data_IF_789129317420
#
_entry.id   IF_789129317420
#
_cell.length_a   1.000
_cell.length_b   1.000
_cell.length_c   1.000
_cell.angle_alpha   90.00
_cell.angle_beta   90.00
_cell.angle_gamma   90.00
#
_symmetry.space_group_name_H-M   'P 1'
#
loop_
_entity.id
_entity.type
_entity.pdbx_description
1 polymer ?
#
# COMPACT_ATOMS: atom_id res chain seq x y z
N UNK A 1 -0.91 15.84 18.92
CA UNK A 1 -1.73 15.71 17.47
C UNK A 1 -2.71 14.31 17.40
N UNK A 2 -1.88 13.59 17.13
CA UNK A 2 -2.03 12.32 16.53
C UNK A 2 -2.83 11.05 17.84
N UNK A 3 -2.76 11.74 19.07
CA UNK A 3 -3.21 11.12 20.14
C UNK A 3 -4.72 10.53 20.20
N UNK A 4 -5.22 12.45 20.58
CA UNK A 4 -6.57 12.51 19.98
C UNK A 4 -7.19 12.01 18.53
N UNK A 5 -6.33 11.79 17.77
CA UNK A 5 -7.24 11.09 16.48
C UNK A 5 -7.66 9.90 16.44
N UNK A 6 -6.07 9.33 17.40
CA UNK A 6 -6.10 7.74 17.64
C UNK A 6 -7.20 6.92 18.74
N UNK A 7 -8.10 8.37 19.75
CA UNK A 7 -8.58 8.02 20.59
C UNK A 7 -10.16 8.01 19.53
N UNK A 8 -10.47 9.15 18.65
CA UNK A 8 -11.63 9.02 17.96
C UNK A 8 -11.68 8.14 17.41
N UNK A 9 -10.68 7.24 16.26
CA UNK A 9 -10.50 5.76 15.66
C UNK A 9 -10.68 5.20 16.35
N UNK A 10 -10.74 4.75 17.64
CA UNK A 10 -10.73 3.59 18.55
C UNK A 10 -12.09 3.31 18.90
N UNK A 11 -13.09 4.26 18.95
CA UNK A 11 -14.62 4.45 19.14
C UNK A 11 -15.12 3.96 18.07
N UNK A 12 -14.92 4.33 16.74
CA UNK A 12 -15.20 4.14 15.20
C UNK A 12 -15.11 3.00 14.96
N UNK A 13 -13.71 2.35 15.27
CA UNK A 13 -13.59 1.11 14.96
C UNK A 13 -14.23 -0.07 15.64
N UNK A 14 -14.61 0.36 16.90
CA UNK A 14 -15.44 -0.52 18.12
C UNK A 14 -16.68 -0.56 17.30
N UNK A 15 -16.90 0.05 17.01
CA UNK A 15 -18.63 0.04 16.13
C UNK A 15 -18.58 -0.60 15.08
N UNK A 16 -17.83 -0.48 14.15
CA UNK A 16 -17.77 -0.46 13.05
C UNK A 16 -18.08 -1.96 12.63
N UNK A 17 -18.70 -2.51 11.61
CA UNK A 17 -18.87 -3.40 10.73
C UNK A 17 -17.81 -4.53 10.12
N UNK A 18 -17.90 -5.33 10.06
CA UNK A 18 -16.67 -6.16 10.37
C UNK A 18 -15.45 -5.73 8.52
N UNK A 19 -16.22 -5.07 7.34
CA UNK A 19 -16.16 -4.84 6.46
C UNK A 19 -15.08 -3.30 6.15
N UNK A 20 -15.97 -2.82 7.26
CA UNK A 20 -15.74 -0.91 7.61
C UNK A 20 -14.12 -1.04 8.16
N UNK A 21 -14.18 -2.26 9.44
CA UNK A 21 -13.09 -2.22 10.56
C UNK A 21 -11.88 -3.15 9.51
N UNK A 22 -12.05 -3.66 8.50
CA UNK A 22 -11.10 -4.17 7.56
C UNK A 22 -10.32 -2.57 7.08
N UNK A 23 -11.52 -2.03 6.63
CA UNK A 23 -11.12 -0.79 5.92
C UNK A 23 -10.52 0.65 6.80
N UNK A 24 -11.04 0.62 7.86
CA UNK A 24 -10.45 1.66 9.17
C UNK A 24 -9.07 0.99 8.90
N UNK A 25 -8.49 -0.49 9.48
CA UNK A 25 -7.10 -0.88 9.64
C UNK A 25 -6.65 -0.39 8.56
N UNK A 26 -6.36 -1.03 6.78
CA UNK A 26 -6.19 -0.55 5.83
C UNK A 26 -5.94 1.04 5.65
N UNK A 27 -6.74 2.06 6.15
CA UNK A 27 -6.53 3.67 6.07
C UNK A 27 -4.80 3.77 7.01
N UNK A 28 -4.54 3.22 8.55
CA UNK A 28 -3.74 3.29 9.11
C UNK A 28 -2.39 3.00 8.84
N UNK A 29 -2.52 1.80 7.91
CA UNK A 29 -1.55 0.55 7.85
C UNK A 29 -0.95 1.26 6.51
N UNK A 30 0.70 1.85 6.23
CA UNK A 30 1.41 1.93 5.50
C UNK A 30 1.78 1.06 4.22
N UNK A 31 2.37 -0.41 5.03
CA UNK A 31 2.56 -1.34 4.76
C UNK A 31 2.61 -2.71 5.47
N UNK A 32 2.88 -3.76 4.47
CA UNK A 32 2.14 -5.10 5.52
C UNK A 32 3.56 -6.14 4.80
N UNK A 33 4.65 -6.14 5.69
CA UNK A 33 5.79 -7.31 4.98
C UNK A 33 5.35 -8.64 5.45
N UNK A 34 5.27 -8.91 4.63
CA UNK A 34 5.12 -11.22 4.51
C UNK A 34 6.73 -11.74 4.29
N UNK A 35 6.63 -12.61 5.04
CA UNK A 35 7.65 -13.66 5.03
C UNK A 35 7.73 -13.90 3.35
N UNK A 36 8.99 -14.54 3.02
CA UNK A 36 9.13 -14.97 1.68
C UNK A 36 8.26 -16.40 1.34
N UNK A 37 7.99 -17.13 2.39
CA UNK A 37 6.74 -18.05 2.29
C UNK A 37 5.45 -17.82 2.36
N UNK A 38 5.08 -16.51 2.19
CA UNK A 38 3.63 -16.01 2.09
C UNK A 38 2.95 -16.27 3.45
N UNK A 39 3.06 -17.04 4.06
CA UNK A 39 2.39 -17.44 5.14
C UNK A 39 2.39 -16.85 6.27
N UNK A 40 3.61 -16.07 6.87
CA UNK A 40 3.86 -15.46 8.16
C UNK A 40 4.18 -13.83 7.84
N UNK A 41 2.93 -12.82 8.81
CA UNK A 41 3.28 -11.60 8.85
C UNK A 41 4.99 -11.22 9.66
N UNK A 42 5.48 -10.67 8.64
CA UNK A 42 7.02 -10.81 9.33
C UNK A 42 6.86 -8.96 10.16
N UNK A 43 6.08 -8.06 9.90
CA UNK A 43 5.66 -6.71 10.43
C UNK A 43 4.60 -5.64 9.37
N UNK A 44 4.26 -4.93 10.24
CA UNK A 44 3.20 -3.42 9.82
C UNK A 44 3.79 -2.47 10.30
N UNK A 45 4.19 -1.44 9.27
CA UNK A 45 4.32 -0.46 9.52
C UNK A 45 3.03 0.64 9.05
N UNK A 46 2.92 1.26 10.24
CA UNK A 46 2.14 2.12 10.44
C UNK A 46 2.06 4.28 9.88
N UNK A 47 1.37 4.82 9.50
CA UNK A 47 1.65 5.62 8.74
C UNK A 47 2.38 7.05 9.74
N UNK A 48 1.95 6.83 11.16
CA UNK A 48 2.59 7.86 12.15
C UNK A 48 3.61 6.88 13.07
N UNK A 49 4.23 6.07 12.49
CA UNK A 49 5.41 5.90 13.35
C UNK A 49 7.03 6.51 12.15
N UNK A 50 6.88 7.77 12.78
CA UNK A 50 7.90 8.73 12.36
C UNK A 50 9.42 8.48 12.90
N UNK A 51 9.48 7.72 13.74
CA UNK A 51 10.84 7.38 15.02
C UNK A 51 11.61 6.35 14.19
N UNK A 52 11.23 5.35 13.39
CA UNK A 52 11.99 4.41 12.93
C UNK A 52 12.71 4.35 11.52
N UNK A 53 13.52 5.93 11.48
CA UNK A 53 14.34 6.16 10.24
C UNK A 53 14.36 4.79 9.01
N UNK A 54 13.45 4.47 8.45
CA UNK A 54 12.71 3.81 7.77
C UNK A 54 12.47 4.76 6.34
N UNK A 55 13.16 5.56 6.33
CA UNK A 55 13.24 6.72 5.01
C UNK A 55 13.04 6.23 4.11
N UNK A 56 11.81 6.98 2.92
CA UNK A 56 11.01 6.24 1.96
C UNK A 56 11.76 5.59 0.94
N UNK A 57 12.75 5.01 1.27
CA UNK A 57 12.52 3.62 0.33
C UNK A 57 11.21 2.79 0.38
N UNK A 58 10.43 3.45 -0.16
CA UNK A 58 9.78 1.95 -1.22
C UNK A 58 10.87 0.89 -1.12
N UNK A 59 10.50 -0.38 -1.29
CA UNK A 59 10.86 -1.36 -0.94
C UNK A 59 11.01 -1.52 -2.54
N UNK A 60 12.33 -1.07 -3.41
CA UNK A 60 12.25 -0.98 -4.75
C UNK A 60 12.53 -2.42 -4.86
N UNK A 61 11.00 -3.23 -4.96
CA UNK A 61 11.58 -4.31 -5.76
C UNK A 61 12.32 -4.33 -6.92
N UNK A 62 13.01 -5.29 -6.42
CA UNK A 62 14.24 -5.48 -7.75
C UNK A 62 13.43 -6.35 -9.11
N UNK A 63 12.24 -6.26 -8.70
CA UNK A 63 11.69 -7.31 -9.73
C UNK A 63 10.17 -6.71 -10.26
N UNK A 64 10.09 -5.14 -10.48
CA UNK A 64 9.44 -4.64 -10.96
C UNK A 64 9.82 -4.41 -12.48
N UNK A 65 9.19 -5.90 -12.76
CA UNK A 65 8.80 -5.88 -14.57
C UNK A 65 7.94 -4.46 -14.90
N UNK A 66 8.42 -3.31 -15.90
CA UNK A 66 7.78 -2.46 -16.37
C UNK A 66 7.03 -3.26 -17.77
N UNK A 67 5.84 -3.53 -17.95
CA UNK A 67 5.35 -4.06 -18.97
C UNK A 67 5.71 -3.12 -20.24
N UNK A 68 6.39 -2.92 -21.15
CA UNK A 68 6.60 -2.23 -22.29
C UNK A 68 5.43 -1.98 -23.01
N UNK A 69 4.75 -0.82 -23.33
CA UNK A 69 3.30 -0.69 -23.68
C UNK A 69 3.95 -0.39 -25.44
N UNK A 70 3.88 -1.81 -26.30
CA UNK A 70 3.72 -1.55 -27.76
C UNK A 70 3.07 -0.15 -28.09
N UNK A 71 3.58 0.84 -28.55
CA UNK A 71 2.67 1.41 -29.29
C UNK A 71 2.51 0.39 -30.98
N UNK A 72 0.96 0.32 -31.31
CA UNK A 72 0.69 -0.38 -32.95
C UNK A 72 0.91 0.80 -33.60
N UNK A 73 2.54 0.97 -34.24
CA UNK A 73 2.55 2.05 -35.50
C UNK A 73 1.59 1.38 -36.34
N UNK A 74 0.24 2.13 -36.43
CA UNK A 74 -0.54 2.25 -37.70
C UNK A 74 -0.11 2.93 -38.73
N UNK A 75 0.76 1.86 -39.69
CA UNK A 75 1.31 2.13 -40.84
C UNK A 75 0.03 2.02 -42.01
N UNK A 76 -0.22 3.31 -41.89
CA UNK A 76 -0.89 4.04 -43.29
C UNK A 76 -0.34 3.72 -44.74
N UNK A 77 -0.64 2.56 -45.21
CA UNK A 77 0.00 2.61 -46.98
C UNK A 77 -0.59 3.87 -47.38
N UNK A 78 0.33 4.78 -48.15
CA UNK A 78 -0.10 5.56 -49.13
C UNK A 78 -0.24 4.61 -50.58
N UNK A 79 -0.54 4.92 -51.45
CA UNK A 79 -0.88 4.51 -52.76
C UNK A 79 -1.71 4.98 -53.66
N UNK A 80 -1.51 6.25 -54.14
CA UNK A 80 -1.32 6.79 -55.58
C UNK A 80 -2.75 7.12 -55.78
#
# INVERSE_FOLDING_TARGET
MVIKALENFTNLYENATYEQKKSLLRAIIKKIEVQPNRKEIKGITYWFDCNNGQDDALLVSKEGRTVSQINPSYHFPHEI
#
